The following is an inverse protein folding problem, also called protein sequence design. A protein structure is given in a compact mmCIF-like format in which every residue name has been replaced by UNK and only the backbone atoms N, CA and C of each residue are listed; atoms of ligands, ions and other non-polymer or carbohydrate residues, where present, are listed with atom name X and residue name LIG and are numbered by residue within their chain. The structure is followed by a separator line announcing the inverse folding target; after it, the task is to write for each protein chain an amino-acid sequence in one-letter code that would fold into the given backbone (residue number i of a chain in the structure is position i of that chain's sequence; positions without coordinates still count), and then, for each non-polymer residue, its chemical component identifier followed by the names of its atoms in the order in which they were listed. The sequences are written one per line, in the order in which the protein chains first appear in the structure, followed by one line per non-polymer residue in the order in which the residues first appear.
data_IF_767492654457
#
_entry.id   IF_767492654457
#
_cell.length_a   1.000
_cell.length_b   1.000
_cell.length_c   1.000
_cell.angle_alpha   90.00
_cell.angle_beta   90.00
_cell.angle_gamma   90.00
#
_symmetry.space_group_name_H-M   'P 1'
#
loop_
_entity.id
_entity.type
_entity.pdbx_description
1 polymer ?
#
# COMPACT_ATOMS: atom_id res chain seq x y z
N UNK A 1 -19.72 -2.57 -16.37
CA UNK A 1 -19.58 -4.19 -15.54
C UNK A 1 -18.74 -3.65 -14.40
N UNK A 2 -19.53 -3.16 -12.97
CA UNK A 2 -19.16 -3.22 -11.69
C UNK A 2 -18.07 -4.13 -11.09
N UNK A 3 -17.10 -4.38 -11.37
CA UNK A 3 -15.84 -5.59 -10.89
C UNK A 3 -15.92 -5.19 -9.24
N UNK A 4 -16.26 -5.96 -8.56
CA UNK A 4 -16.24 -5.91 -7.11
C UNK A 4 -14.68 -6.10 -7.22
N UNK A 5 -13.95 -5.09 -6.76
CA UNK A 5 -12.55 -5.49 -6.35
C UNK A 5 -12.39 -6.37 -4.80
N UNK A 6 -11.81 -6.94 -4.60
CA UNK A 6 -11.01 -7.26 -3.45
C UNK A 6 -10.06 -6.23 -2.68
N UNK A 7 -10.08 -5.87 -1.60
CA UNK A 7 -9.35 -4.64 -0.99
C UNK A 7 -9.72 -4.97 0.70
N UNK A 8 -7.85 -4.60 0.61
CA UNK A 8 -7.59 -4.56 2.40
C UNK A 8 -7.43 -3.45 3.05
N UNK A 9 -8.14 -2.93 4.52
CA UNK A 9 -7.81 -1.51 4.63
C UNK A 9 -6.81 -2.04 5.61
N UNK A 10 -5.69 -1.16 5.65
CA UNK A 10 -4.31 -1.02 6.54
C UNK A 10 -4.40 0.22 7.56
N UNK A 11 -4.53 0.25 8.70
CA UNK A 11 -4.62 1.07 9.59
C UNK A 11 -3.82 0.46 11.00
N UNK A 12 -2.86 0.08 10.33
CA UNK A 12 -1.48 -0.30 11.65
C UNK A 12 -0.69 -0.61 11.42
N UNK A 13 0.66 -0.42 12.25
CA UNK A 13 1.83 -0.96 11.78
C UNK A 13 2.69 -1.92 11.36
N UNK A 14 1.73 -2.94 11.48
CA UNK A 14 2.39 -4.31 11.38
C UNK A 14 2.76 -4.76 9.91
N UNK A 15 3.58 -6.00 9.92
CA UNK A 15 3.76 -6.66 8.39
C UNK A 15 2.62 -7.16 7.30
N UNK A 16 1.77 -6.46 6.42
CA UNK A 16 0.93 -7.04 6.09
C UNK A 16 1.72 -8.03 4.13
N UNK A 17 1.53 -8.88 4.75
CA UNK A 17 1.77 -9.76 3.42
C UNK A 17 0.30 -10.06 2.53
N UNK A 18 0.70 -9.34 1.13
CA UNK A 18 -1.04 -8.86 0.24
C UNK A 18 -0.04 -9.18 -1.00
N UNK A 19 -1.04 -8.88 -1.99
CA UNK A 19 -0.87 -9.39 -3.62
C UNK A 19 -1.88 -7.80 -4.09
N UNK A 20 -1.38 -6.60 -4.58
CA UNK A 20 -2.29 -5.73 -4.99
C UNK A 20 -1.71 -4.74 -5.93
N UNK A 21 -2.66 -4.20 -6.84
CA UNK A 21 -2.36 -3.70 -8.02
C UNK A 21 -2.35 -1.92 -7.94
N UNK A 22 -2.99 -1.65 -6.61
CA UNK A 22 -3.06 -0.77 -6.20
C UNK A 22 -3.46 0.06 -4.75
N UNK A 23 -3.00 0.62 -4.40
CA UNK A 23 -2.50 1.65 -2.85
C UNK A 23 -3.79 2.90 -2.75
N UNK A 24 -4.85 3.03 -2.38
CA UNK A 24 -5.29 4.25 -2.38
C UNK A 24 -4.98 4.84 -0.62
N UNK A 25 -4.78 6.00 -0.55
CA UNK A 25 -3.98 6.22 0.49
C UNK A 25 -5.49 7.37 1.23
N UNK A 26 -5.79 6.60 2.39
CA UNK A 26 -7.09 7.38 2.81
C UNK A 26 -6.77 8.33 4.00
N UNK A 27 -5.22 8.65 4.71
CA UNK A 27 -4.88 9.58 5.73
C UNK A 27 -3.54 9.85 5.00
N UNK A 28 -3.00 11.10 5.90
CA UNK A 28 -1.84 11.19 5.25
C UNK A 28 -0.69 10.23 5.53
N UNK A 29 -0.07 9.63 5.23
CA UNK A 29 0.86 8.23 5.31
C UNK A 29 2.16 8.07 5.09
N UNK A 30 2.82 7.33 6.07
CA UNK A 30 3.94 7.47 5.65
C UNK A 30 4.37 5.83 5.69
N UNK A 31 4.70 5.06 4.58
CA UNK A 31 5.93 3.74 4.68
C UNK A 31 6.79 3.77 5.52
N UNK A 32 6.49 2.70 6.15
CA UNK A 32 8.05 2.03 6.63
C UNK A 32 8.68 1.31 5.72
N UNK A 33 7.99 -0.01 5.18
CA UNK A 33 8.48 -0.45 4.13
C UNK A 33 7.22 -0.65 2.55
N UNK A 34 7.50 -0.38 1.68
CA UNK A 34 6.82 -1.03 0.67
C UNK A 34 7.17 -2.30 -0.59
N UNK A 35 7.07 -3.31 -0.79
CA UNK A 35 8.14 -3.89 -1.48
C UNK A 35 7.32 -4.64 -2.66
N UNK A 36 7.79 -4.31 -4.26
CA UNK A 36 7.19 -4.82 -5.20
C UNK A 36 7.83 -6.30 -5.94
N UNK A 37 6.58 -6.97 -6.51
CA UNK A 37 6.72 -8.07 -7.29
C UNK A 37 8.14 -7.93 -8.39
N UNK A 38 8.07 -7.02 -8.78
CA UNK A 38 9.70 -6.97 -9.59
C UNK A 38 10.89 -5.98 -8.64
N UNK A 39 10.58 -6.45 -7.82
CA UNK A 39 11.84 -5.65 -6.55
C UNK A 39 12.45 -4.80 -7.30
N UNK A 40 11.77 -3.76 -7.98
CA UNK A 40 11.79 -2.64 -8.17
C UNK A 40 12.03 -1.12 -7.08
N UNK A 41 10.90 -1.68 -6.27
CA UNK A 41 10.60 -0.86 -4.95
C UNK A 41 11.38 -2.11 -4.08
N UNK A 42 12.20 -1.64 -3.61
CA UNK A 42 12.96 -2.58 -2.33
C UNK A 42 13.88 -1.94 -1.48
N UNK A 43 14.00 -2.05 -0.17
CA UNK A 43 14.38 -1.25 0.48
C UNK A 43 12.91 -0.08 1.61
N UNK A 44 14.10 0.77 2.71
CA UNK A 44 12.77 1.65 3.49
C UNK A 44 13.02 2.75 3.03
N UNK A 45 11.08 3.06 3.10
CA UNK A 45 10.59 4.90 2.56
C UNK A 45 11.03 5.79 3.35
N UNK A 46 11.97 5.33 4.21
CA UNK A 46 12.16 6.56 5.96
C UNK A 46 11.56 7.66 5.64
N UNK A 47 11.42 8.34 5.00
CA UNK A 47 10.92 9.55 5.60
C UNK A 47 9.61 10.36 4.21
N UNK A 48 9.10 9.47 2.88
CA UNK A 48 8.16 10.52 2.43
C UNK A 48 6.80 10.26 2.92
N UNK A 49 6.05 11.36 2.93
CA UNK A 49 4.82 11.42 3.51
C UNK A 49 3.70 11.77 2.48
N UNK A 50 2.83 10.68 2.29
CA UNK A 50 1.72 10.48 0.95
C UNK A 50 0.86 11.08 1.59
N UNK A 51 0.38 12.12 0.91
CA UNK A 51 -1.02 12.97 1.15
C UNK A 51 -2.22 12.26 1.03
N UNK A 52 -3.31 12.24 1.76
CA UNK A 52 -4.56 11.55 1.82
C UNK A 52 -4.71 11.69 0.20
N UNK A 53 -5.73 10.96 -0.56
CA UNK A 53 -5.99 10.97 -1.48
C UNK A 53 -5.22 10.70 -2.91
N UNK A 54 -4.31 10.40 -2.77
CA UNK A 54 -3.31 9.81 -3.59
C UNK A 54 -3.73 8.35 -3.67
N UNK A 55 -3.64 7.75 -5.49
CA UNK A 55 -3.58 6.54 -5.18
C UNK A 55 -1.93 6.34 -5.90
N UNK A 56 -1.79 5.06 -5.28
CA UNK A 56 0.06 4.28 -5.89
C UNK A 56 -0.74 3.25 -6.77
N UNK A 57 0.04 3.06 -8.07
CA UNK A 57 -0.10 1.94 -8.93
C UNK A 57 1.21 1.13 -8.97
N UNK A 58 1.14 -0.19 -8.66
CA UNK A 58 2.25 -1.05 -8.60
C UNK A 58 1.78 -2.52 -8.04
N UNK A 59 2.82 -3.32 -8.36
CA UNK A 59 2.32 -4.76 -8.26
C UNK A 59 2.92 -5.31 -6.52
N UNK A 60 2.21 -4.98 -5.67
CA UNK A 60 3.16 -4.81 -4.11
C UNK A 60 2.74 -5.95 -3.56
N UNK A 61 3.63 -6.88 -3.20
CA UNK A 61 3.59 -7.82 -2.33
C UNK A 61 3.69 -7.69 -1.01
N UNK A 62 4.22 -6.57 -0.14
CA UNK A 62 4.23 -6.67 1.47
C UNK A 62 4.24 -4.88 1.83
N UNK A 63 3.42 -4.53 2.23
CA UNK A 63 3.05 -3.46 2.99
C UNK A 63 3.33 -3.35 4.38
N UNK A 64 4.25 -2.11 5.53
CA UNK A 64 4.49 -1.78 6.25
C UNK A 64 4.64 -0.67 6.75
N UNK A 65 3.02 0.16 7.23
CA UNK A 65 3.10 1.88 7.70
C UNK A 65 3.91 1.99 8.88
N UNK A 66 4.59 2.98 8.90
CA UNK A 66 4.77 3.82 9.76
C UNK A 66 4.17 4.38 10.81
N UNK A 67 2.72 5.37 10.03
CA UNK A 67 1.95 6.20 10.03
C UNK A 67 0.74 6.04 9.25
N UNK A 68 -0.37 6.53 9.33
CA UNK A 68 -1.68 6.80 8.01
C UNK A 68 -2.39 5.27 8.46
N UNK A 69 -3.21 5.67 6.79
CA UNK A 69 -4.02 4.57 6.61
C UNK A 69 -4.17 4.04 4.77
N UNK A 70 -4.19 3.41 4.83
CA UNK A 70 -4.58 2.86 3.35
C UNK A 70 -5.30 1.92 3.10
N UNK A 71 -6.02 1.94 1.70
CA UNK A 71 -6.95 0.57 1.53
C UNK A 71 -6.07 0.06 0.15
N UNK A 72 -5.56 -1.30 0.20
CA UNK A 72 -4.96 -2.15 -0.76
C UNK A 72 -6.25 -2.65 -1.81
N UNK A 73 -5.99 -2.34 -2.82
CA UNK A 73 -6.71 -3.31 -4.07
C UNK A 73 -5.96 -4.71 -4.60
N UNK A 74 -6.65 -5.93 -3.89
CA UNK A 74 -6.00 -6.88 -4.16
C UNK A 74 -6.14 -7.69 -6.22
N UNK A 75 -5.35 -8.05 -5.99
CA UNK A 75 -5.06 -9.31 -7.59
C UNK A 75 -5.46 -10.12 -7.58
N UNK A 76 -6.58 -10.39 -7.57
CA UNK A 76 -7.64 -11.45 -7.31
C UNK A 76 -7.19 -12.77 -8.37
#
# INVERSE_FOLDING_TARGET
MNTIRNYSIIEDTANHDLVCDSISIAESTIFATLTDASQTVHDNLLSITFPAGLTLYGNFTSITLKSGAIIAYNIS
#
